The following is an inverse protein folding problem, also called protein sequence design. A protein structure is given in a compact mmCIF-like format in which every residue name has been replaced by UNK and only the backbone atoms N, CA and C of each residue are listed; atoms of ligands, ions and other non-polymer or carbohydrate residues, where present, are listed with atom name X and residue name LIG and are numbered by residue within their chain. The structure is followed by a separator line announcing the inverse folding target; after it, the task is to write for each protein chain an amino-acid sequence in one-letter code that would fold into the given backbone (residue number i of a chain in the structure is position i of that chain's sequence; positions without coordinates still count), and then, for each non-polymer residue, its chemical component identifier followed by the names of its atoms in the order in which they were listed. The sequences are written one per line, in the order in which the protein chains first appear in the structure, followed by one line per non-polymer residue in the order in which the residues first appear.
data_IF_578441585460
#
_entry.id   IF_578441585460
#
_cell.length_a   1.000
_cell.length_b   1.000
_cell.length_c   1.000
_cell.angle_alpha   90.00
_cell.angle_beta   90.00
_cell.angle_gamma   90.00
#
_symmetry.space_group_name_H-M   'P 1'
#
loop_
_entity.id
_entity.type
_entity.pdbx_description
1 polymer ?
#
# COMPACT_ATOMS: atom_id res chain seq x y z
N UNK A 1 22.94 -35.60 -13.19
CA UNK A 1 22.64 -36.92 -12.20
C UNK A 1 23.17 -36.79 -11.01
N UNK A 2 22.58 -36.57 -10.13
CA UNK A 2 22.15 -36.06 -8.22
C UNK A 2 22.10 -34.56 -8.22
N UNK A 3 20.93 -34.30 -8.03
CA UNK A 3 20.58 -33.42 -7.61
C UNK A 3 20.27 -33.22 -5.76
N UNK A 4 20.58 -32.95 -5.15
CA UNK A 4 20.43 -32.29 -3.94
C UNK A 4 19.25 -31.80 -3.09
N UNK A 5 18.21 -32.95 -2.48
CA UNK A 5 17.07 -31.98 -1.82
C UNK A 5 18.02 -30.89 -0.63
N UNK A 6 17.66 -29.92 -0.49
CA UNK A 6 17.20 -29.08 0.72
C UNK A 6 16.48 -28.35 0.93
N UNK A 7 15.28 -28.57 1.97
CA UNK A 7 14.09 -27.54 1.58
C UNK A 7 15.11 -26.66 2.68
N UNK A 8 14.64 -25.45 2.43
CA UNK A 8 13.47 -24.22 3.37
C UNK A 8 12.39 -23.43 2.50
N UNK A 9 11.47 -23.08 3.03
CA UNK A 9 10.52 -22.38 3.15
C UNK A 9 9.99 -21.84 1.78
N UNK A 10 8.42 -21.80 1.76
CA UNK A 10 7.71 -20.96 1.19
C UNK A 10 8.03 -19.63 0.76
N UNK A 11 8.94 -19.55 -0.40
CA UNK A 11 8.90 -18.19 -1.56
C UNK A 11 9.10 -18.62 -2.92
N UNK A 12 7.77 -18.63 -3.92
CA UNK A 12 7.71 -18.41 -5.18
C UNK A 12 8.75 -17.27 -5.63
N UNK A 13 9.76 -17.47 -5.65
CA UNK A 13 10.82 -16.40 -5.88
C UNK A 13 11.15 -16.78 -7.72
N UNK A 14 10.92 -16.03 -8.50
CA UNK A 14 11.07 -16.43 -9.75
C UNK A 14 12.50 -15.62 -10.05
N UNK A 15 13.83 -16.79 -10.57
CA UNK A 15 15.35 -16.21 -10.80
C UNK A 15 15.32 -15.52 -11.92
N UNK A 16 16.15 -14.56 -11.84
CA UNK A 16 17.11 -13.66 -13.27
C UNK A 16 18.06 -13.31 -12.62
N UNK A 17 19.65 -13.98 -12.77
CA UNK A 17 20.77 -13.25 -12.34
C UNK A 17 21.25 -12.53 -12.46
N UNK A 18 21.19 -11.24 -12.22
CA UNK A 18 22.75 -10.48 -11.86
C UNK A 18 21.89 -8.75 -11.11
N UNK A 19 22.71 -9.24 -10.19
CA UNK A 19 22.80 -7.80 -9.21
C UNK A 19 21.63 -7.20 -8.30
N UNK A 20 20.55 -7.74 -8.35
CA UNK A 20 19.18 -7.42 -7.54
C UNK A 20 17.74 -8.36 -8.32
N UNK A 21 18.04 -9.39 -7.21
CA UNK A 21 16.78 -10.02 -7.64
C UNK A 21 15.02 -9.33 -7.46
N UNK A 22 15.08 -9.64 -9.18
CA UNK A 22 13.34 -8.75 -9.20
C UNK A 22 12.14 -9.99 -8.59
N UNK A 23 11.66 -9.10 -7.16
CA UNK A 23 10.82 -9.80 -6.75
C UNK A 23 9.21 -9.34 -7.26
N UNK A 24 8.28 -10.68 -7.40
CA UNK A 24 6.92 -9.71 -7.73
C UNK A 24 6.38 -10.62 -6.92
N UNK A 25 5.74 -9.02 -6.09
CA UNK A 25 4.70 -9.22 -4.97
C UNK A 25 3.52 -9.60 -5.51
N UNK A 26 2.78 -10.89 -5.15
CA UNK A 26 1.51 -10.41 -5.30
C UNK A 26 0.50 -9.77 -4.83
N UNK A 27 -0.59 -9.10 -4.69
CA UNK A 27 -1.47 -8.79 -4.09
C UNK A 27 -2.32 -9.04 -2.72
N UNK A 28 -2.15 -8.57 -1.67
CA UNK A 28 -2.61 -9.46 -0.42
C UNK A 28 -3.79 -10.09 -0.36
N UNK A 29 -4.48 -9.39 -1.22
CA UNK A 29 -6.59 -9.68 -1.59
C UNK A 29 -6.18 -11.35 -2.12
N UNK A 30 -5.23 -10.79 -2.94
CA UNK A 30 -5.33 -12.51 -4.09
C UNK A 30 -4.78 -13.38 -3.17
N UNK A 31 -3.38 -12.77 -2.75
CA UNK A 31 -2.58 -14.20 -2.18
C UNK A 31 -3.02 -15.00 -0.89
N UNK A 32 -4.22 -14.17 -0.26
CA UNK A 32 -5.08 -14.22 0.79
C UNK A 32 -5.91 -15.57 0.52
N UNK A 33 -6.45 -15.36 -0.70
CA UNK A 33 -7.96 -16.01 -1.74
C UNK A 33 -6.92 -17.39 -2.00
N UNK A 34 -5.75 -17.49 -2.60
CA UNK A 34 -5.54 -18.55 -3.32
C UNK A 34 -3.92 -19.09 -2.53
N UNK A 35 -3.51 -18.62 -1.20
CA UNK A 35 -2.69 -19.68 -0.39
C UNK A 35 -3.10 -20.80 -0.22
N UNK A 36 -4.05 -21.55 -0.38
CA UNK A 36 -4.42 -22.38 0.23
C UNK A 36 -3.97 -23.76 -1.29
N UNK A 37 -4.67 -23.38 -2.30
CA UNK A 37 -4.37 -23.75 -3.40
C UNK A 37 -3.29 -23.87 -4.22
N UNK A 38 -1.93 -22.83 -3.95
CA UNK A 38 -0.70 -23.08 -4.10
C UNK A 38 0.06 -24.01 -3.38
N UNK A 39 -0.44 -24.19 -1.85
CA UNK A 39 0.02 -25.05 -1.16
C UNK A 39 -0.06 -26.54 -1.38
N UNK A 40 -1.89 -26.49 -1.80
CA UNK A 40 -2.19 -28.14 -2.59
C UNK A 40 -1.40 -28.75 -4.12
N UNK A 41 -0.63 -27.26 -4.76
CA UNK A 41 -0.26 -27.57 -6.12
C UNK A 41 -1.09 -27.53 -6.81
N UNK A 42 -1.99 -26.79 -6.62
CA UNK A 42 -3.34 -26.68 -7.31
C UNK A 42 -3.50 -25.63 -8.14
N UNK A 43 -2.80 -25.10 -8.81
CA UNK A 43 -2.38 -24.31 -9.87
C UNK A 43 -3.29 -23.78 -10.34
N UNK A 44 -4.28 -24.71 -11.22
CA UNK A 44 -5.24 -23.95 -12.02
C UNK A 44 -6.40 -23.13 -11.16
N UNK A 45 -6.85 -23.90 -10.25
CA UNK A 45 -7.80 -23.13 -9.21
C UNK A 45 -7.11 -22.08 -8.63
N UNK A 46 -5.99 -22.04 -8.18
CA UNK A 46 -5.16 -20.74 -7.98
C UNK A 46 -5.39 -19.58 -8.37
N UNK A 47 -5.15 -19.82 -10.21
CA UNK A 47 -5.01 -19.23 -11.42
C UNK A 47 -6.97 -18.71 -11.48
N UNK A 48 -7.66 -19.41 -11.41
CA UNK A 48 -9.15 -19.08 -11.47
C UNK A 48 -9.85 -18.08 -10.11
N UNK A 49 -9.20 -18.57 -8.80
CA UNK A 49 -9.59 -17.49 -7.83
C UNK A 49 -9.42 -16.18 -7.92
N UNK A 50 -8.03 -16.10 -8.59
CA UNK A 50 -7.00 -15.04 -8.47
C UNK A 50 -8.16 -14.23 -9.20
N UNK A 51 -8.45 -14.58 -10.74
CA UNK A 51 -9.23 -13.87 -11.58
C UNK A 51 -10.79 -13.38 -11.07
N UNK A 52 -11.26 -14.31 -9.93
CA UNK A 52 -12.60 -14.23 -9.37
C UNK A 52 -12.40 -13.57 -8.40
N UNK A 53 -11.26 -12.76 -7.34
CA UNK A 53 -11.22 -11.54 -7.21
C UNK A 53 -11.03 -10.64 -7.05
N UNK A 54 -10.27 -10.57 -8.74
CA UNK A 54 -10.44 -9.12 -9.55
C UNK A 54 -11.90 -8.82 -9.62
N UNK A 55 -12.73 -9.70 -10.39
CA UNK A 55 -14.33 -9.60 -10.69
C UNK A 55 -14.87 -9.08 -9.99
N UNK A 56 -14.56 -9.47 -8.49
CA UNK A 56 -15.50 -9.57 -7.02
C UNK A 56 -15.07 -7.39 -6.58
N UNK A 57 -13.72 -7.07 -7.12
CA UNK A 57 -13.18 -6.09 -6.64
C UNK A 57 -14.09 -5.17 -8.07
N UNK A 58 -14.21 -4.96 -9.30
CA UNK A 58 -14.74 -4.33 -10.04
C UNK A 58 -15.96 -4.36 -9.78
N UNK A 59 -16.76 -5.00 -9.21
CA UNK A 59 -18.23 -5.54 -8.80
C UNK A 59 -18.28 -4.55 -7.56
N UNK A 60 -17.56 -4.80 -6.37
CA UNK A 60 -16.95 -3.38 -5.64
C UNK A 60 -17.79 -2.37 -5.73
N UNK A 61 -16.64 -1.69 -6.80
CA UNK A 61 -16.19 -0.58 -7.10
C UNK A 61 -17.38 -0.26 -8.10
N UNK A 62 -17.92 -0.90 -8.76
CA UNK A 62 -18.39 -0.18 -9.96
C UNK A 62 -20.41 -0.97 -9.91
N UNK A 63 -20.58 -1.77 -9.35
CA UNK A 63 -21.68 -2.77 -9.39
C UNK A 63 -21.84 -3.38 -10.32
N UNK A 64 -20.79 -3.97 -11.46
CA UNK A 64 -20.88 -4.52 -12.31
C UNK A 64 -19.62 -5.77 -12.40
N UNK A 65 -20.09 -6.92 -12.49
CA UNK A 65 -18.46 -7.84 -12.36
C UNK A 65 -18.09 -8.04 -13.72
N UNK A 66 -18.73 -7.66 -14.78
CA UNK A 66 -18.11 -8.04 -16.28
C UNK A 66 -16.94 -6.80 -16.77
N UNK A 67 -16.21 -6.90 -16.93
CA UNK A 67 -15.36 -6.12 -17.64
C UNK A 67 -15.66 -5.27 -18.80
N UNK A 68 -16.04 -5.89 -19.93
CA UNK A 68 -17.48 -6.02 -20.74
C UNK A 68 -18.40 -4.66 -20.75
N UNK A 69 -18.77 -5.02 -19.60
CA UNK A 69 -19.73 -3.78 -19.03
C UNK A 69 -19.45 -2.74 -18.19
N UNK A 70 -18.22 -2.88 -17.75
CA UNK A 70 -17.29 -2.01 -17.64
C UNK A 70 -17.01 -0.52 -18.60
N UNK A 71 -15.91 -1.25 -19.10
CA UNK A 71 -14.84 -0.52 -20.10
C UNK A 71 -15.54 -0.66 -21.26
N UNK A 72 -16.77 -1.77 -21.83
CA UNK A 72 -17.15 -2.17 -23.29
C UNK A 72 -15.74 -2.66 -23.92
N UNK A 73 -15.94 -3.39 -25.15
CA UNK A 73 -15.12 -4.05 -26.02
C UNK A 73 -13.63 -3.62 -26.49
N UNK A 74 -13.76 -2.46 -26.33
CA UNK A 74 -12.24 -2.00 -26.57
C UNK A 74 -11.85 -0.70 -25.48
N UNK A 75 -12.16 -1.01 -24.60
CA UNK A 75 -11.97 -0.34 -23.18
C UNK A 75 -12.02 1.20 -23.28
N UNK A 76 -12.83 1.49 -24.14
CA UNK A 76 -13.54 3.09 -24.28
C UNK A 76 -14.62 3.57 -23.63
N UNK A 77 -15.19 2.61 -22.74
CA UNK A 77 -15.96 3.42 -21.96
C UNK A 77 -15.75 4.20 -20.64
N UNK A 78 -15.67 5.22 -20.28
CA UNK A 78 -14.74 5.92 -19.23
C UNK A 78 -15.96 6.20 -18.08
N UNK A 79 -17.50 5.57 -18.15
CA UNK A 79 -18.17 5.91 -17.09
C UNK A 79 -17.46 5.51 -15.61
N UNK A 80 -17.21 4.74 -15.80
CA UNK A 80 -16.15 3.73 -14.02
C UNK A 80 -15.10 4.84 -13.72
N UNK A 81 -14.41 5.46 -14.65
CA UNK A 81 -13.09 5.62 -14.77
C UNK A 81 -13.04 6.81 -13.16
N UNK A 82 -13.71 7.79 -12.66
CA UNK A 82 -13.85 8.17 -11.81
C UNK A 82 -13.54 7.16 -10.51
N UNK A 83 -14.10 6.16 -10.26
CA UNK A 83 -14.13 5.09 -9.54
C UNK A 83 -12.81 4.50 -9.40
N UNK A 84 -12.04 4.11 -10.40
CA UNK A 84 -10.45 3.94 -10.19
C UNK A 84 -9.54 4.63 -10.64
N UNK A 85 -9.58 5.91 -10.83
CA UNK A 85 -8.71 7.04 -10.89
C UNK A 85 -8.91 8.31 -10.81
N UNK A 86 -10.18 8.61 -10.17
CA UNK A 86 -10.28 10.39 -9.44
C UNK A 86 -11.10 11.18 -10.33
N UNK A 87 -11.49 11.92 -9.81
CA UNK A 87 -12.27 12.95 -10.77
C UNK A 87 -11.12 14.00 -11.26
N UNK A 88 -9.99 13.62 -12.32
CA UNK A 88 -9.35 14.24 -12.95
C UNK A 88 -10.16 15.05 -14.19
N UNK A 89 -10.46 16.31 -14.29
CA UNK A 89 -11.16 16.70 -15.17
C UNK A 89 -10.59 17.14 -17.02
N UNK A 90 -9.52 17.30 -16.82
CA UNK A 90 -8.48 16.92 -18.17
C UNK A 90 -7.28 15.99 -18.17
N UNK A 91 -7.35 15.35 -18.18
CA UNK A 91 -6.45 13.69 -18.16
C UNK A 91 -5.77 14.38 -19.71
N UNK A 92 -4.49 14.34 -19.47
CA UNK A 92 -3.04 14.12 -20.89
C UNK A 92 -3.76 13.11 -21.47
N UNK A 93 -3.11 12.93 -23.10
CA UNK A 93 -3.59 11.94 -24.09
C UNK A 93 -2.70 10.77 -23.17
N UNK A 94 -1.38 10.44 -22.31
CA UNK A 94 -0.91 9.68 -22.37
C UNK A 94 -1.84 8.76 -20.77
N UNK A 95 -2.35 9.56 -20.42
CA UNK A 95 -3.03 9.14 -18.75
C UNK A 95 -4.78 8.52 -19.47
N UNK A 96 -4.87 9.28 -20.91
CA UNK A 96 -6.30 8.81 -21.14
C UNK A 96 -5.77 7.01 -22.13
N UNK A 97 -4.48 7.05 -22.57
CA UNK A 97 -4.10 5.85 -23.04
C UNK A 97 -3.90 4.99 -22.25
N UNK A 98 -2.97 5.52 -21.06
CA UNK A 98 -2.88 4.82 -20.09
C UNK A 98 -3.90 3.78 -19.37
N UNK A 99 -5.10 4.55 -19.04
CA UNK A 99 -5.85 4.62 -18.71
C UNK A 99 -7.08 3.30 -19.35
N UNK A 100 -6.99 3.63 -20.59
CA UNK A 100 -7.44 2.27 -21.58
C UNK A 100 -6.85 0.75 -21.32
N UNK A 101 -5.36 1.17 -21.23
CA UNK A 101 -4.59 -0.05 -21.33
C UNK A 101 -5.10 -0.81 -20.00
N UNK A 102 -5.26 0.08 -18.67
CA UNK A 102 -5.83 -0.90 -17.64
C UNK A 102 -7.45 -1.47 -17.83
N UNK A 103 -8.19 -0.75 -18.71
CA UNK A 103 -9.49 -1.32 -19.63
C UNK A 103 -8.96 -2.76 -20.27
N UNK A 104 -8.40 -2.58 -20.99
CA UNK A 104 -7.61 -3.66 -21.85
C UNK A 104 -7.25 -5.05 -20.72
N UNK A 105 -6.58 -4.41 -19.68
CA UNK A 105 -5.85 -5.71 -18.62
C UNK A 105 -6.70 -6.75 -18.78
N UNK A 106 -8.17 -5.51 -17.69
CA UNK A 106 -9.37 -6.81 -17.06
C UNK A 106 -10.01 -7.50 -18.19
N UNK A 107 -10.43 -6.44 -19.90
CA UNK A 107 -10.51 -7.78 -20.68
C UNK A 107 -9.73 -9.13 -20.88
N UNK A 108 -8.63 -8.42 -20.75
CA UNK A 108 -7.56 -9.91 -20.54
C UNK A 108 -7.81 -10.72 -19.40
N UNK A 109 -8.12 -10.32 -18.50
CA UNK A 109 -8.35 -11.30 -17.29
C UNK A 109 -9.87 -12.21 -17.28
N UNK A 110 -10.97 -11.24 -18.45
CA UNK A 110 -12.00 -12.07 -18.50
C UNK A 110 -12.14 -12.73 -19.33
N UNK A 111 -11.20 -12.18 -20.17
CA UNK A 111 -10.94 -13.90 -21.73
C UNK A 111 -9.75 -14.70 -21.74
N UNK A 112 -9.05 -14.57 -21.07
CA UNK A 112 -7.86 -15.36 -20.79
C UNK A 112 -7.78 -16.49 -19.60
N UNK A 113 -9.21 -16.36 -18.84
CA UNK A 113 -10.11 -17.41 -18.00
C UNK A 113 -10.39 -18.57 -18.94
N UNK A 114 -10.65 -18.08 -20.09
CA UNK A 114 -11.81 -19.21 -21.09
C UNK A 114 -10.78 -20.10 -21.72
N UNK A 115 -9.41 -20.46 -21.72
CA UNK A 115 -9.18 -21.55 -22.46
C UNK A 115 -9.50 -23.16 -22.25
N UNK A 116 -9.91 -23.29 -21.18
CA UNK A 116 -9.81 -24.33 -20.33
C UNK A 116 -11.74 -24.58 -20.11
N UNK A 117 -12.08 -23.63 -20.04
CA UNK A 117 -14.09 -24.06 -19.76
C UNK A 117 -14.47 -24.86 -20.27
N UNK A 118 -13.67 -25.55 -21.09
CA UNK A 118 -15.09 -26.60 -22.32
C UNK A 118 -13.79 -27.98 -22.49
N UNK A 119 -12.54 -28.42 -21.16
CA UNK A 119 -12.12 -29.40 -21.65
C UNK A 119 -11.10 -29.70 -20.59
N UNK A 120 -11.32 -31.00 -20.09
CA UNK A 120 -11.12 -31.76 -18.97
C UNK A 120 -9.78 -31.37 -18.18
N UNK A 121 -9.97 -31.34 -17.17
CA UNK A 121 -8.73 -30.43 -16.16
C UNK A 121 -7.48 -30.77 -16.50
N UNK A 122 -6.03 -30.32 -16.90
CA UNK A 122 -5.28 -30.30 -16.84
C UNK A 122 -4.35 -29.80 -16.30
N UNK A 123 -3.04 -30.57 -15.35
CA UNK A 123 -2.45 -30.03 -14.66
C UNK A 123 -1.53 -28.52 -15.36
N UNK A 124 -1.69 -27.34 -14.20
CA UNK A 124 -1.22 -26.32 -14.82
C UNK A 124 0.56 -26.51 -14.45
N UNK A 125 1.12 -25.66 -15.80
CA UNK A 125 2.12 -25.53 -15.25
C UNK A 125 2.90 -24.55 -14.06
N UNK A 126 3.52 -24.43 -12.65
CA UNK A 126 3.75 -23.82 -12.06
C UNK A 126 3.97 -22.11 -12.38
N UNK A 127 5.17 -21.88 -13.60
CA UNK A 127 5.78 -20.31 -13.83
C UNK A 127 4.18 -19.40 -14.49
N UNK A 128 3.99 -20.59 -15.63
CA UNK A 128 2.55 -20.15 -16.37
C UNK A 128 1.30 -19.76 -15.14
N UNK A 129 1.21 -20.52 -13.91
CA UNK A 129 0.26 -20.11 -13.32
C UNK A 129 0.59 -18.65 -12.61
N UNK A 130 2.31 -18.60 -12.37
CA UNK A 130 2.77 -17.25 -11.92
C UNK A 130 2.64 -15.94 -12.39
N UNK A 131 2.40 -16.00 -13.93
CA UNK A 131 2.44 -15.11 -14.95
C UNK A 131 0.89 -14.53 -14.67
N UNK A 132 -0.35 -15.85 -14.66
CA UNK A 132 -1.58 -15.76 -14.71
C UNK A 132 -2.25 -15.42 -13.28
N UNK A 133 -1.65 -15.42 -12.47
CA UNK A 133 -1.50 -14.55 -10.79
C UNK A 133 -0.92 -13.46 -10.62
N UNK A 134 0.27 -12.98 -11.29
CA UNK A 134 0.87 -11.74 -11.64
C UNK A 134 -0.02 -10.70 -12.82
N UNK A 135 -0.54 -11.17 -13.53
CA UNK A 135 -1.30 -10.65 -14.57
C UNK A 135 -2.54 -10.44 -13.84
N UNK A 136 -3.40 -10.81 -12.90
CA UNK A 136 -4.30 -10.73 -11.64
C UNK A 136 -3.88 -9.36 -10.60
N UNK A 137 -3.01 -9.71 -9.83
CA UNK A 137 -2.34 -9.00 -9.07
C UNK A 137 -2.16 -7.44 -9.93
N UNK A 138 -1.47 -7.13 -10.91
CA UNK A 138 -1.64 -6.11 -11.46
C UNK A 138 -2.96 -5.53 -11.79
N UNK A 139 -3.74 -6.26 -13.02
CA UNK A 139 -5.03 -5.50 -12.82
C UNK A 139 -5.82 -5.16 -11.46
N UNK A 140 -6.05 -5.81 -10.39
CA UNK A 140 -6.37 -5.07 -9.23
C UNK A 140 -5.86 -4.03 -8.64
N UNK A 141 -4.38 -4.17 -8.72
CA UNK A 141 -3.54 -2.67 -8.15
C UNK A 141 -4.02 -1.81 -8.82
N UNK A 142 -4.27 -2.14 -10.54
CA UNK A 142 -4.41 -0.62 -11.29
C UNK A 142 -5.88 -0.25 -11.32
N UNK A 143 -6.93 -1.11 -10.72
CA UNK A 143 -8.16 -0.04 -10.16
C UNK A 143 -8.07 -0.35 -9.11
N UNK A 144 -7.17 -0.30 -7.87
CA UNK A 144 -7.54 0.10 -6.23
C UNK A 144 -6.19 0.82 -5.98
N UNK A 145 -5.36 1.31 -6.48
CA UNK A 145 -3.99 2.75 -6.61
C UNK A 145 -4.74 3.63 -5.94
N UNK A 146 -6.40 4.29 -6.54
CA UNK A 146 -6.31 5.30 -6.53
C UNK A 146 -6.99 5.93 -5.42
N UNK A 147 -7.00 6.73 -4.40
CA UNK A 147 -7.19 7.09 -3.06
C UNK A 147 -7.98 8.15 -3.44
N UNK A 148 -9.14 8.01 -3.82
CA UNK A 148 -10.10 9.73 -3.91
C UNK A 148 -9.69 10.55 -2.88
N UNK A 149 -9.52 12.14 -3.13
CA UNK A 149 -9.34 13.00 -2.35
C UNK A 149 -10.52 12.89 -1.15
N UNK A 150 -12.03 12.40 -1.28
CA UNK A 150 -12.65 12.58 -0.29
C UNK A 150 -12.21 11.47 0.69
N UNK A 151 -11.38 10.18 0.15
CA UNK A 151 -11.01 8.98 1.60
C UNK A 151 -10.06 9.79 1.61
N UNK A 152 -8.92 10.35 1.23
CA UNK A 152 -7.45 10.70 1.63
C UNK A 152 -8.00 11.63 3.07
N UNK A 153 -8.73 12.83 2.33
CA UNK A 153 -9.56 13.71 3.52
C UNK A 153 -10.35 12.53 4.86
N UNK A 154 -10.90 11.93 4.08
CA UNK A 154 -12.04 11.38 5.84
C UNK A 154 -10.87 10.71 6.38
N UNK A 155 -9.55 9.99 5.94
CA UNK A 155 -8.48 9.73 6.67
C UNK A 155 -7.90 10.74 7.62
N UNK A 156 -7.71 11.65 7.07
CA UNK A 156 -6.91 12.92 7.55
C UNK A 156 -7.92 13.61 8.73
N UNK A 157 -8.78 13.68 8.60
CA UNK A 157 -10.36 13.83 9.33
C UNK A 157 -10.39 13.17 10.66
N UNK A 158 -9.91 11.51 10.26
CA UNK A 158 -9.91 11.01 11.35
C UNK A 158 -9.14 10.56 12.12
N UNK A 159 -7.70 11.37 11.78
CA UNK A 159 -6.54 11.44 12.73
C UNK A 159 -6.58 12.68 13.22
N UNK A 160 -7.04 13.45 12.69
CA UNK A 160 -7.49 15.18 13.39
C UNK A 160 -8.12 14.70 14.54
N UNK A 161 -9.42 13.90 14.42
CA UNK A 161 -10.18 13.95 15.49
C UNK A 161 -9.92 13.23 16.58
N UNK A 162 -9.23 12.10 16.14
CA UNK A 162 -8.52 10.84 17.50
C UNK A 162 -7.51 11.98 18.24
N UNK A 163 -6.73 12.88 17.39
CA UNK A 163 -6.12 13.87 18.12
C UNK A 163 -6.45 14.74 19.18
N UNK A 164 -7.66 15.81 18.43
CA UNK A 164 -8.59 16.58 19.12
C UNK A 164 -9.18 15.61 20.22
N UNK A 165 -9.14 14.30 20.19
CA UNK A 165 -10.35 13.84 21.60
C UNK A 165 -9.58 13.44 22.74
N UNK A 166 -8.05 14.05 22.44
CA UNK A 166 -7.08 13.67 23.98
C UNK A 166 -7.61 14.59 24.39
N UNK A 167 -7.96 14.78 26.14
CA UNK A 167 -7.59 15.99 26.98
C UNK A 167 -6.92 16.38 27.71
N UNK A 168 -5.87 15.84 27.49
CA UNK A 168 -3.90 16.14 27.42
C UNK A 168 -3.19 15.76 27.19
N UNK A 169 -1.91 16.37 26.71
CA UNK A 169 -0.78 16.27 26.05
C UNK A 169 -0.17 14.35 27.05
N UNK A 170 -0.27 14.36 28.11
CA UNK A 170 -0.01 12.96 29.13
C UNK A 170 -0.71 11.84 28.44
N UNK A 171 -2.14 12.32 27.98
CA UNK A 171 -2.83 11.19 27.84
C UNK A 171 -2.59 10.92 26.18
N UNK A 172 -2.75 11.62 25.62
CA UNK A 172 -2.30 11.31 24.45
C UNK A 172 -0.77 10.90 24.14
N UNK A 173 0.49 11.24 24.64
CA UNK A 173 1.71 10.87 24.27
C UNK A 173 1.94 9.29 24.74
N UNK A 174 0.96 9.39 25.90
CA UNK A 174 0.85 7.91 26.19
C UNK A 174 -0.20 6.86 25.02
N UNK A 175 -0.88 7.49 24.48
CA UNK A 175 -1.31 6.54 23.51
C UNK A 175 -0.97 6.58 21.78
N UNK A 176 0.38 7.69 21.83
CA UNK A 176 1.15 7.52 20.77
C UNK A 176 2.09 6.74 20.45
N UNK A 177 2.78 6.58 21.90
CA UNK A 177 3.73 5.59 22.04
C UNK A 177 3.69 4.20 21.64
N UNK A 178 4.69 3.66 20.67
CA UNK A 178 4.56 2.75 20.47
C UNK A 178 3.43 2.30 19.29
N UNK A 179 2.43 3.25 19.06
CA UNK A 179 1.47 3.55 17.96
C UNK A 179 0.28 2.82 18.65
N UNK A 180 -0.06 2.71 19.58
CA UNK A 180 -1.38 2.44 20.47
C UNK A 180 -2.00 2.70 19.85
N UNK A 181 -2.79 4.09 19.92
CA UNK A 181 -3.47 4.83 19.46
C UNK A 181 -4.41 4.23 18.10
N UNK A 182 -3.20 3.46 16.90
CA UNK A 182 -4.00 3.05 16.14
C UNK A 182 -5.04 2.22 16.12
N UNK A 183 -4.62 1.28 17.11
CA UNK A 183 -5.47 0.08 17.15
C UNK A 183 -6.98 0.38 17.18
N UNK A 184 -7.49 1.73 17.76
CA UNK A 184 -8.74 1.98 18.39
C UNK A 184 -8.94 3.25 17.00
N UNK A 185 -8.64 3.39 16.01
CA UNK A 185 -8.73 4.20 14.62
C UNK A 185 -9.79 2.87 14.06
N UNK A 186 -10.74 3.48 13.48
CA UNK A 186 -11.49 2.31 12.49
C UNK A 186 -11.29 3.17 11.14
N UNK A 187 -10.27 2.53 10.21
CA UNK A 187 -10.03 3.25 9.40
C UNK A 187 -10.97 2.55 8.15
N UNK A 188 -10.87 3.21 7.27
CA UNK A 188 -11.69 2.86 5.87
C UNK A 188 -10.90 1.51 4.94
N UNK A 189 -11.86 0.49 4.65
CA UNK A 189 -10.86 -0.50 4.17
C UNK A 189 -10.66 -0.41 2.70
N UNK A 190 -10.09 0.15 1.96
CA UNK A 190 -9.43 0.46 1.06
C UNK A 190 -8.06 0.69 1.89
N UNK A 191 -7.85 1.47 3.13
CA UNK A 191 -6.34 1.18 3.82
C UNK A 191 -5.87 0.19 3.75
N UNK A 192 -6.23 -0.98 3.71
CA UNK A 192 -5.49 -1.94 3.65
C UNK A 192 -4.76 -2.11 2.62
N UNK A 193 -4.62 -2.01 1.62
CA UNK A 193 -4.19 -2.00 0.05
C UNK A 193 -2.76 -0.88 0.35
N UNK A 194 -1.66 -1.90 -0.40
CA UNK A 194 -0.32 -1.68 0.42
C UNK A 194 -0.11 -0.52 -1.04
N UNK A 195 -0.89 -0.42 -1.97
CA UNK A 195 -0.71 1.31 -2.98
C UNK A 195 -1.55 2.15 -2.49
N UNK A 196 -2.48 2.08 -1.43
CA UNK A 196 -3.08 3.32 -0.86
C UNK A 196 -2.19 3.80 0.23
N UNK A 197 -1.94 2.85 0.83
CA UNK A 197 -0.36 3.31 1.62
C UNK A 197 0.38 3.88 1.14
N UNK A 198 1.13 3.77 0.26
CA UNK A 198 2.27 4.42 -0.70
C UNK A 198 2.10 5.53 -1.07
N UNK A 199 0.46 5.81 -1.82
CA UNK A 199 -0.20 6.90 -1.71
C UNK A 199 -0.48 8.04 -1.03
N UNK A 200 -0.38 8.01 0.47
CA UNK A 200 -0.78 8.32 1.05
C UNK A 200 0.60 8.84 2.20
N UNK A 201 1.61 7.92 1.95
CA UNK A 201 3.10 8.19 2.29
C UNK A 201 3.38 9.46 1.64
N UNK A 202 3.08 9.58 0.49
CA UNK A 202 4.16 10.13 -0.88
C UNK A 202 3.57 11.59 -0.20
N UNK A 203 2.16 11.54 -0.12
CA UNK A 203 1.84 13.20 0.08
C UNK A 203 1.50 13.37 1.56
N UNK A 204 2.07 12.62 2.55
CA UNK A 204 2.34 13.04 3.70
C UNK A 204 4.10 13.57 4.53
N UNK A 205 4.52 12.54 3.56
CA UNK A 205 6.17 12.58 3.48
C UNK A 205 6.57 14.44 2.55
N UNK A 206 5.61 14.56 1.65
CA UNK A 206 5.77 16.02 1.31
C UNK A 206 5.42 17.22 1.90
N UNK A 207 4.32 16.83 2.69
CA UNK A 207 3.12 18.08 3.60
C UNK A 207 4.42 18.03 5.00
N UNK A 208 4.88 17.32 5.48
CA UNK A 208 5.10 17.22 6.91
C UNK A 208 5.71 18.34 7.25
N UNK A 209 5.29 19.32 7.83
CA UNK A 209 5.56 20.66 8.67
C UNK A 209 6.04 20.28 10.21
N UNK A 210 7.48 20.54 10.34
CA UNK A 210 7.74 20.55 12.05
C UNK A 210 8.29 21.58 12.51
N UNK A 211 7.28 22.38 11.67
CA UNK A 211 7.86 24.02 12.09
C UNK A 211 6.62 25.31 12.88
N UNK A 212 5.39 24.38 12.65
CA UNK A 212 4.15 25.12 12.45
C UNK A 212 3.83 25.43 14.45
N UNK A 213 3.66 23.97 15.20
CA UNK A 213 3.14 23.88 16.55
C UNK A 213 3.34 22.84 17.35
N UNK A 214 3.81 21.93 18.11
CA UNK A 214 3.44 20.66 18.73
C UNK A 214 2.41 19.79 17.62
N UNK A 215 0.82 20.43 18.27
CA UNK A 215 0.05 19.92 17.53
C UNK A 215 -0.10 19.84 16.31
N UNK A 216 0.33 20.43 15.37
CA UNK A 216 0.42 19.77 13.69
C UNK A 216 1.78 18.71 13.82
N UNK A 217 2.73 19.30 14.34
CA UNK A 217 4.06 18.18 14.67
C UNK A 217 3.14 16.69 14.89
N UNK A 218 2.37 16.74 15.50
CA UNK A 218 2.10 15.50 16.20
C UNK A 218 0.99 14.91 15.14
N UNK A 219 0.10 15.75 14.47
CA UNK A 219 -0.59 14.88 13.39
C UNK A 219 -0.03 14.83 11.97
N UNK A 220 1.06 15.09 12.30
CA UNK A 220 1.98 14.86 10.81
C UNK A 220 2.65 13.57 11.29
N UNK A 221 3.25 13.49 12.51
CA UNK A 221 3.63 12.17 13.36
C UNK A 221 2.49 10.76 13.03
N UNK A 222 1.67 10.99 13.81
CA UNK A 222 0.72 10.08 13.79
C UNK A 222 0.02 9.93 12.37
N UNK A 223 -0.14 10.91 10.79
CA UNK A 223 -0.08 10.58 9.82
C UNK A 223 0.73 9.37 9.35
N UNK A 224 2.62 9.64 9.57
CA UNK A 224 3.16 9.04 9.06
C UNK A 224 3.35 7.43 9.77
N UNK A 225 3.20 7.54 11.23
CA UNK A 225 2.87 6.19 11.74
C UNK A 225 2.16 5.14 11.17
N UNK A 226 0.68 6.03 10.40
CA UNK A 226 -0.01 4.89 9.80
C UNK A 226 0.92 4.31 8.52
N UNK A 227 1.46 5.04 7.87
CA UNK A 227 2.47 4.54 6.67
C UNK A 227 3.65 4.29 6.70
N UNK A 228 4.02 3.94 8.21
CA UNK A 228 5.77 3.85 8.78
C UNK A 228 6.85 2.48 7.87
N UNK A 229 5.65 1.37 7.66
CA UNK A 229 6.01 0.31 6.94
C UNK A 229 6.50 0.53 5.58
N UNK A 230 6.02 1.72 5.11
CA UNK A 230 6.03 1.92 3.65
C UNK A 230 7.50 3.24 3.42
N UNK A 231 8.31 3.66 4.31
CA UNK A 231 8.86 4.56 4.20
C UNK A 231 9.96 4.27 3.56
N UNK A 232 10.91 4.84 2.54
CA UNK A 232 12.00 4.37 2.37
C UNK A 232 13.13 4.99 3.21
N UNK A 233 14.09 4.49 2.65
CA UNK A 233 15.38 5.15 3.83
C UNK A 233 15.59 6.72 3.23
N UNK A 234 15.53 6.80 2.09
CA UNK A 234 15.56 8.10 1.48
C UNK A 234 14.55 8.68 1.89
N UNK A 235 13.06 8.95 2.02
CA UNK A 235 12.16 9.40 2.47
C UNK A 235 12.18 9.72 4.31
N UNK A 236 12.82 8.54 4.93
CA UNK A 236 12.85 8.98 6.38
C UNK A 236 14.10 9.55 6.38
N UNK A 237 15.35 10.11 6.05
CA UNK A 237 16.49 10.91 5.91
C UNK A 237 16.14 12.11 5.75
N UNK A 238 14.93 11.98 4.62
CA UNK A 238 14.56 13.37 3.79
C UNK A 238 13.66 13.85 5.39
N UNK A 239 12.87 13.56 6.09
CA UNK A 239 11.83 13.90 7.13
C UNK A 239 12.88 14.26 8.66
N UNK A 240 13.91 13.46 8.48
CA UNK A 240 14.76 14.01 9.43
C UNK A 240 15.65 14.94 9.37
N UNK A 241 15.76 15.64 8.20
CA UNK A 241 16.64 16.90 7.39
C UNK A 241 15.30 18.17 7.61
N UNK A 242 13.88 17.62 7.74
CA UNK A 242 13.62 19.17 7.93
C UNK A 242 13.33 19.74 9.41
N UNK A 243 13.37 21.23 9.18
CA UNK A 243 13.50 22.19 10.54
C UNK A 243 12.24 21.97 11.44
N UNK A 244 12.76 21.81 12.38
CA UNK A 244 11.71 21.40 13.94
C UNK A 244 11.56 22.54 14.68
N UNK A 245 12.40 23.84 14.46
CA UNK A 245 12.06 25.18 15.57
C UNK A 245 10.86 26.39 14.21
N UNK A 246 10.05 26.77 15.56
CA UNK A 246 9.49 27.47 15.10
C UNK A 246 9.99 29.34 14.50
N UNK A 247 9.00 29.91 14.40
CA UNK A 247 9.71 31.10 13.94
C UNK A 247 10.34 32.01 15.27
N UNK A 248 10.10 31.67 16.08
CA UNK A 248 10.26 31.88 17.81
C UNK A 248 11.58 30.72 18.19
N UNK A 249 11.68 30.03 17.44
CA UNK A 249 12.87 29.27 17.99
C UNK A 249 12.83 28.16 18.89
N UNK A 250 11.52 28.17 19.24
CA UNK A 250 10.91 26.55 19.78
C UNK A 250 11.13 25.31 19.15
N UNK A 251 11.51 24.26 19.67
CA UNK A 251 10.97 23.04 18.86
C UNK A 251 9.85 22.42 19.03
N UNK A 252 9.70 22.06 18.04
CA UNK A 252 8.37 21.49 17.74
C UNK A 252 8.03 20.08 17.57
N UNK A 253 9.29 19.31 18.46
CA UNK A 253 9.56 17.74 17.88
C UNK A 253 9.01 16.96 19.36
N UNK A 254 8.16 17.13 20.02
CA UNK A 254 7.84 16.60 21.12
C UNK A 254 7.44 15.28 21.20
N UNK A 255 6.79 14.51 19.95
CA UNK A 255 6.48 13.26 19.47
C UNK A 255 7.61 12.59 18.69
N UNK A 256 8.76 13.55 18.51
CA UNK A 256 9.43 12.60 17.33
C UNK A 256 10.22 11.33 18.22
N UNK A 257 10.50 11.59 19.66
CA UNK A 257 11.15 10.19 19.73
C UNK A 257 10.05 8.83 19.84
N UNK A 258 8.84 9.17 20.45
CA UNK A 258 7.87 7.98 20.32
C UNK A 258 7.86 7.61 18.82
N UNK A 259 7.50 8.39 17.63
CA UNK A 259 7.49 8.24 16.31
C UNK A 259 8.64 7.12 16.05
N UNK A 260 10.20 7.55 16.11
CA UNK A 260 11.04 7.19 15.72
C UNK A 260 11.38 5.44 16.51
N UNK A 261 10.77 5.48 18.04
CA UNK A 261 11.07 4.18 18.13
C UNK A 261 9.75 2.94 17.30
N UNK A 262 8.48 4.05 17.13
CA UNK A 262 7.57 3.02 16.64
C UNK A 262 8.20 2.56 15.24
N UNK A 263 8.81 3.12 14.09
CA UNK A 263 9.17 3.18 13.24
C UNK A 263 10.09 1.87 13.20
N UNK A 264 11.31 1.77 14.10
CA UNK A 264 12.32 0.88 14.17
C UNK A 264 11.54 -0.11 14.46
N UNK A 265 10.13 -0.11 14.99
CA UNK A 265 10.02 -1.56 15.48
C UNK A 265 8.59 -1.52 14.41
N UNK A 266 8.20 -1.12 13.30
CA UNK A 266 7.54 -1.23 12.63
C UNK A 266 7.86 -1.36 10.95
N UNK A 267 9.34 -1.01 10.67
CA UNK A 267 9.79 -0.34 9.36
C UNK A 267 10.43 -1.96 9.15
N UNK A 268 10.44 -2.59 8.11
CA UNK A 268 11.63 -3.99 7.71
C UNK A 268 13.32 -3.10 7.77
N UNK A 269 13.77 -1.98 7.11
CA UNK A 269 14.56 -1.22 7.32
C UNK A 269 15.35 -0.94 9.29
N UNK A 270 14.31 -0.84 9.70
CA UNK A 270 14.68 -0.10 11.29
C UNK A 270 15.07 1.12 10.53
N UNK A 271 15.49 1.95 11.33
CA UNK A 271 16.17 3.48 11.44
C UNK A 271 17.38 3.58 10.60
N UNK A 272 17.46 4.37 9.77
CA UNK A 272 18.72 4.97 9.49
C UNK A 272 19.14 5.38 10.22
N UNK A 273 21.03 5.50 9.65
CA UNK A 273 21.79 6.42 10.37
C UNK A 273 21.55 7.82 10.94
N UNK A 274 20.86 8.45 9.86
CA UNK A 274 20.80 9.90 10.44
C UNK A 274 19.13 9.78 11.28
N UNK A 275 18.53 9.26 11.21
CA UNK A 275 17.24 8.55 12.36
C UNK A 275 17.85 8.40 13.68
N UNK A 276 18.51 7.40 13.29
CA UNK A 276 19.68 7.02 14.76
C UNK A 276 20.07 8.14 15.60
N UNK A 277 20.91 9.45 14.87
CA UNK A 277 21.69 10.14 15.75
C UNK A 277 20.74 10.94 15.84
N UNK A 278 19.40 11.46 14.94
CA UNK A 278 18.03 12.23 15.45
C UNK A 278 17.59 11.73 16.89
N UNK A 279 17.16 10.93 17.32
CA UNK A 279 17.15 9.73 18.29
C UNK A 279 17.79 10.02 19.38
N UNK A 280 19.10 9.58 18.61
CA UNK A 280 20.22 9.74 20.10
C UNK A 280 20.58 11.64 20.11
N UNK A 281 20.09 12.59 19.92
CA UNK A 281 20.46 13.83 19.95
C UNK A 281 19.17 14.02 21.33
N UNK A 282 17.93 13.95 21.11
CA UNK A 282 17.00 13.86 21.67
C UNK A 282 16.57 13.14 23.09
N UNK A 283 17.67 12.28 23.18
CA UNK A 283 17.25 11.55 24.44
C UNK A 283 18.06 11.97 25.06
N UNK A 284 19.48 12.87 24.59
CA UNK A 284 20.19 13.21 25.91
C UNK A 284 19.41 14.42 26.04
N UNK A 285 19.11 15.26 25.49
CA UNK A 285 18.52 16.68 25.65
C UNK A 285 17.00 16.31 27.19
N UNK A 286 16.29 15.31 26.99
CA UNK A 286 15.48 15.05 27.51
C UNK A 286 15.93 14.36 29.49
N UNK A 287 17.17 14.45 29.23
CA UNK A 287 18.01 13.30 30.62
C UNK A 287 18.73 14.87 31.25
N UNK A 288 18.61 16.28 30.86
CA UNK A 288 19.01 17.12 30.72
C UNK A 288 18.69 18.07 32.07
#
# INVERSE_FOLDING_TARGET
MRVALSAPDSALGAEATAGSELRIEIHPDIRSHIQSYIAASDYFHAVEEAYKVVREKLRELTGEERATAIFNENALNERHYPKFFGDDPSPTQAERDFRRGVGYLHLGVQFLRNEKAHTLATDMEPNLAIHYVALASLAYDLVTRHVGEATVKEIEDLVVAKRRGYRSATAFYREFENGRWISSLVLPDCFKSVAVRKRLKAKWVEEADFTRSFDQSNIALMQLELVAGELTDDELDELMARPTKDSYGNDQQAGMVDFLEYVSSTRPGGLTATAKARLAALTVESSS
#
